data_IF_710440959509
#
_entry.id   IF_710440959509
#
_cell.length_a   1.000
_cell.length_b   1.000
_cell.length_c   1.000
_cell.angle_alpha   90.00
_cell.angle_beta   90.00
_cell.angle_gamma   90.00
#
_symmetry.space_group_name_H-M   'P 1'
#
loop_
_entity.id
_entity.type
_entity.pdbx_description
1 polymer ?
#
# COMPACT_ATOMS: atom_id res chain seq x y z
N UNK A 1 10.49 -1.06 -12.42
CA UNK A 1 11.70 -1.55 -11.44
C UNK A 1 11.19 -2.34 -10.04
N UNK A 2 11.63 -3.07 -9.64
CA UNK A 2 11.24 -4.35 -8.88
C UNK A 2 12.21 -4.44 -7.49
N UNK A 3 12.02 -5.29 -6.25
CA UNK A 3 12.79 -5.39 -5.11
C UNK A 3 13.38 -6.88 -5.70
N UNK A 4 14.64 -6.78 -5.64
CA UNK A 4 15.36 -8.54 -5.71
C UNK A 4 15.38 -8.91 -4.70
N UNK A 5 15.34 -8.26 -3.47
CA UNK A 5 16.07 -9.25 -2.38
C UNK A 5 15.36 -8.51 -1.42
N UNK A 6 14.93 -8.90 -0.28
CA UNK A 6 14.03 -9.04 0.89
C UNK A 6 14.74 -7.93 1.97
N UNK A 7 13.85 -7.14 2.35
CA UNK A 7 14.77 -6.39 2.95
C UNK A 7 14.57 -6.39 4.34
N UNK A 8 15.13 -6.07 5.56
CA UNK A 8 14.59 -5.87 6.91
C UNK A 8 15.35 -4.42 7.21
N UNK A 9 14.58 -3.60 7.47
CA UNK A 9 14.76 -2.70 8.03
C UNK A 9 14.71 -2.27 9.62
N UNK A 10 15.36 -1.77 10.69
CA UNK A 10 15.41 -1.95 12.18
C UNK A 10 16.16 -0.44 12.41
N UNK A 11 15.52 -0.03 13.59
CA UNK A 11 16.38 1.61 14.15
C UNK A 11 17.75 1.32 13.82
N UNK A 12 18.45 0.27 14.32
CA UNK A 12 19.95 0.03 14.88
C UNK A 12 20.50 -0.55 13.45
N UNK A 13 19.93 -1.73 12.95
CA UNK A 13 20.26 -2.39 11.51
C UNK A 13 19.67 -2.64 10.30
N UNK A 14 20.18 -2.70 9.33
CA UNK A 14 19.50 -3.09 8.16
C UNK A 14 20.04 -4.37 7.44
N UNK A 15 18.97 -5.48 7.06
CA UNK A 15 19.32 -6.58 6.73
C UNK A 15 18.77 -6.56 5.54
N UNK A 16 19.43 -7.36 4.39
CA UNK A 16 19.46 -7.70 3.00
C UNK A 16 19.26 -9.12 3.14
N UNK A 17 18.02 -9.73 2.83
CA UNK A 17 17.52 -11.21 2.59
C UNK A 17 17.14 -11.68 1.52
N UNK A 18 17.84 -13.17 1.30
CA UNK A 18 17.60 -13.91 0.33
C UNK A 18 17.55 -15.21 0.69
N UNK A 19 16.56 -16.20 0.07
CA UNK A 19 15.45 -17.04 0.54
C UNK A 19 15.70 -16.90 2.23
N UNK A 20 15.48 -16.20 2.79
CA UNK A 20 15.09 -16.16 4.34
C UNK A 20 16.16 -15.83 5.33
N UNK A 21 17.57 -15.98 4.78
CA UNK A 21 18.42 -15.95 4.85
C UNK A 21 19.48 -14.24 5.17
N UNK A 22 20.11 -14.14 6.15
CA UNK A 22 20.47 -12.62 5.99
C UNK A 22 22.12 -13.27 4.89
N UNK A 23 22.21 -11.97 4.33
CA UNK A 23 23.28 -12.15 3.64
C UNK A 23 24.35 -11.41 3.83
N UNK A 24 23.49 -9.49 3.63
CA UNK A 24 23.96 -8.34 4.27
C UNK A 24 23.41 -8.10 5.45
N UNK A 25 24.02 -7.50 6.17
CA UNK A 25 23.99 -6.86 7.20
C UNK A 25 24.72 -5.56 7.25
N UNK A 26 23.91 -4.04 8.09
CA UNK A 26 24.68 -3.30 7.95
C UNK A 26 24.21 -2.80 9.64
N UNK A 27 25.33 -2.36 10.18
CA UNK A 27 24.80 -1.62 11.84
C UNK A 27 25.29 -0.38 11.97
N UNK A 28 24.29 0.17 12.69
CA UNK A 28 24.32 1.65 12.77
C UNK A 28 25.04 2.31 11.79
N UNK A 29 24.78 2.14 10.46
CA UNK A 29 25.25 2.57 9.50
C UNK A 29 26.63 2.84 9.12
N UNK A 30 27.68 2.04 9.89
CA UNK A 30 28.86 1.95 9.72
C UNK A 30 29.38 0.98 9.38
N UNK A 31 28.85 -0.21 10.01
CA UNK A 31 29.60 -1.42 9.70
C UNK A 31 28.74 -2.47 8.77
N UNK A 32 29.61 -2.88 8.07
CA UNK A 32 29.38 -4.01 7.35
C UNK A 32 29.33 -5.21 7.31
N UNK A 33 28.51 -6.11 7.23
CA UNK A 33 28.48 -7.90 7.17
C UNK A 33 28.16 -8.12 5.55
N UNK A 34 29.12 -8.88 5.06
CA UNK A 34 28.91 -10.04 3.77
C UNK A 34 28.79 -11.12 4.21
N UNK A 35 28.00 -11.98 3.98
CA UNK A 35 27.61 -13.29 4.42
C UNK A 35 28.12 -13.55 6.27
N UNK A 36 27.82 -12.52 6.95
CA UNK A 36 28.64 -13.11 8.09
C UNK A 36 30.26 -12.32 8.65
N UNK A 37 30.91 -11.84 7.29
CA UNK A 37 32.07 -11.59 7.70
C UNK A 37 32.11 -9.82 7.70
N UNK A 38 33.00 -9.39 8.96
CA UNK A 38 32.85 -7.61 8.77
C UNK A 38 34.13 -7.35 7.88
N UNK A 39 33.14 -6.54 6.75
CA UNK A 39 34.15 -5.71 5.74
C UNK A 39 34.65 -4.13 6.82
N UNK A 40 36.09 -4.33 6.11
CA UNK A 40 36.42 -3.10 6.82
C UNK A 40 36.53 -2.03 5.54
N UNK A 41 35.99 -1.21 6.24
CA UNK A 41 35.94 0.09 5.61
C UNK A 41 36.69 0.83 5.44
N UNK A 42 37.08 1.93 4.21
CA UNK A 42 37.29 3.08 4.57
C UNK A 42 37.22 4.49 4.67
N UNK A 43 37.09 5.68 5.06
CA UNK A 43 36.29 7.06 5.18
C UNK A 43 35.55 7.41 4.08
N UNK A 44 35.32 6.40 3.08
CA UNK A 44 35.05 7.32 1.63
C UNK A 44 33.69 6.02 1.75
N UNK A 45 33.94 5.35 1.47
CA UNK A 45 32.94 3.59 1.91
C UNK A 45 32.26 3.72 3.16
N UNK A 46 32.90 3.86 3.84
CA UNK A 46 31.64 4.17 5.69
C UNK A 46 30.84 5.38 4.96
N UNK A 47 31.12 6.69 4.54
CA UNK A 47 30.11 7.66 4.30
C UNK A 47 29.32 7.41 3.14
N UNK A 48 29.47 6.60 2.20
CA UNK A 48 28.80 5.83 1.19
C UNK A 48 27.27 4.93 1.89
N UNK A 49 27.91 3.99 2.77
CA UNK A 49 27.00 3.14 3.56
C UNK A 49 26.28 4.12 4.30
N UNK A 50 26.64 4.86 4.82
CA UNK A 50 25.97 5.88 6.14
C UNK A 50 24.58 6.30 4.86
N UNK A 51 25.07 7.20 3.95
CA UNK A 51 23.80 7.45 2.97
C UNK A 51 23.20 6.81 2.46
N UNK A 52 23.58 5.52 1.72
CA UNK A 52 22.83 4.37 1.29
C UNK A 52 21.77 3.61 2.67
N UNK A 53 22.19 3.60 3.59
CA UNK A 53 21.58 2.94 4.77
C UNK A 53 20.46 3.93 5.30
N UNK A 54 20.32 5.45 5.09
CA UNK A 54 19.64 6.49 5.40
C UNK A 54 18.85 6.64 4.62
N UNK A 55 19.01 6.25 3.10
CA UNK A 55 18.05 6.49 2.01
C UNK A 55 17.23 5.14 2.45
N UNK A 56 17.97 3.95 2.55
CA UNK A 56 17.32 3.21 2.92
C UNK A 56 15.57 3.30 3.99
N UNK A 57 16.33 3.91 5.11
CA UNK A 57 15.17 3.85 6.44
C UNK A 57 14.30 4.93 6.15
N UNK A 58 14.36 6.24 5.14
CA UNK A 58 13.59 6.91 4.73
C UNK A 58 12.83 6.56 3.12
N UNK A 59 13.08 5.67 2.60
CA UNK A 59 12.34 5.18 1.38
C UNK A 59 11.89 4.22 1.50
N UNK A 60 12.10 3.09 2.43
CA UNK A 60 10.75 2.09 2.46
C UNK A 60 9.76 2.21 3.38
N UNK A 61 9.76 2.94 4.34
CA UNK A 61 8.45 3.14 4.99
C UNK A 61 7.47 4.33 3.64
N UNK A 62 8.18 4.81 3.21
CA UNK A 62 7.31 5.73 2.30
C UNK A 62 6.78 5.02 0.96
N UNK A 63 7.12 4.16 0.85
CA UNK A 63 6.32 3.13 -0.08
C UNK A 63 5.30 2.28 0.42
N UNK A 64 6.02 1.88 1.49
CA UNK A 64 5.04 1.17 2.51
C UNK A 64 3.67 2.16 2.46
N UNK A 65 3.71 3.40 2.71
CA UNK A 65 2.40 4.23 2.55
C UNK A 65 1.92 4.25 1.30
N UNK A 66 2.68 4.70 -0.05
CA UNK A 66 2.07 4.75 -1.29
C UNK A 66 0.90 3.32 -1.57
N UNK A 67 2.02 2.32 -1.04
CA UNK A 67 1.05 1.29 -1.81
C UNK A 67 -0.14 1.29 -0.18
N UNK A 68 -0.22 1.14 0.34
CA UNK A 68 -1.52 1.41 1.46
C UNK A 68 -2.02 2.40 1.06
N UNK A 69 -1.79 3.84 0.61
CA UNK A 69 -2.59 4.77 -0.02
C UNK A 69 -3.59 4.51 -1.45
N UNK A 70 -2.88 3.67 -2.43
CA UNK A 70 -3.31 2.85 -3.33
C UNK A 70 -4.62 1.81 -3.36
N UNK A 71 -4.30 1.18 -2.11
CA UNK A 71 -5.44 0.18 -1.96
C UNK A 71 -6.67 1.11 -1.10
N UNK A 72 -6.27 1.60 -0.38
CA UNK A 72 -6.87 2.78 0.32
C UNK A 72 -8.25 3.22 -0.75
N UNK A 73 -7.20 4.32 -2.10
CA UNK A 73 -8.25 4.67 -3.34
C UNK A 73 -9.14 3.66 -4.06
N UNK A 74 -8.25 2.43 -3.93
CA UNK A 74 -9.53 1.60 -4.75
C UNK A 74 -10.48 1.28 -3.85
N UNK A 75 -9.96 0.72 -2.71
CA UNK A 75 -10.97 0.67 -2.14
C UNK A 75 -12.20 1.83 -1.74
N UNK A 76 -11.81 3.37 -1.60
CA UNK A 76 -13.25 4.08 -1.31
C UNK A 76 -13.47 4.19 -2.56
N UNK A 77 -12.89 3.97 -4.09
CA UNK A 77 -13.64 4.09 -5.59
C UNK A 77 -14.90 3.39 -4.81
N UNK A 78 -14.41 1.46 -4.72
CA UNK A 78 -15.94 0.62 -4.62
C UNK A 78 -17.20 1.30 -3.59
N UNK A 79 -16.75 1.94 -2.05
CA UNK A 79 -17.36 2.34 -1.24
C UNK A 79 -18.54 4.00 -2.15
N UNK A 80 -17.45 4.50 -3.01
CA UNK A 80 -18.47 5.74 -3.68
C UNK A 80 -19.30 4.96 -4.81
N UNK A 81 -19.26 3.78 -5.33
CA UNK A 81 -19.83 3.34 -6.37
C UNK A 81 -21.28 2.96 -5.64
N UNK A 82 -21.45 2.24 -4.16
CA UNK A 82 -22.02 1.75 -3.29
C UNK A 82 -23.11 3.31 -2.33
N UNK A 83 -22.45 4.59 -2.12
CA UNK A 83 -22.81 5.35 -1.02
C UNK A 83 -24.15 5.61 -1.48
N UNK A 84 -24.52 5.96 -2.83
CA UNK A 84 -25.76 6.08 -3.87
C UNK A 84 -26.97 4.76 -3.50
N UNK A 85 -26.55 3.30 -3.18
CA UNK A 85 -27.38 2.10 -2.63
C UNK A 85 -26.90 1.49 -1.94
N UNK A 86 -27.32 1.63 -1.06
CA UNK A 86 -27.61 1.03 0.44
C UNK A 86 -27.81 1.50 2.01
N UNK A 87 -28.44 0.83 2.58
CA UNK A 87 -28.40 2.03 4.37
C UNK A 87 -27.32 2.59 4.80
N UNK A 88 -27.68 3.31 5.60
CA UNK A 88 -26.37 4.30 6.59
C UNK A 88 -25.45 3.13 7.07
N UNK A 89 -26.10 2.16 7.44
CA UNK A 89 -25.57 0.83 8.38
C UNK A 89 -24.43 -0.41 7.57
N UNK A 90 -24.88 -0.15 6.00
CA UNK A 90 -24.20 -0.67 5.48
C UNK A 90 -23.08 -0.31 5.09
N UNK A 91 -23.14 1.08 5.11
CA UNK A 91 -22.18 2.10 4.24
C UNK A 91 -20.65 2.13 5.74
N UNK A 92 -21.60 2.03 6.79
CA UNK A 92 -20.63 2.19 8.16
C UNK A 92 -19.40 0.66 8.15
N UNK A 93 -20.25 -1.09 7.62
CA UNK A 93 -19.89 -2.24 7.23
C UNK A 93 -18.68 -2.04 6.40
N UNK A 94 -18.81 -0.98 4.88
CA UNK A 94 -18.04 -0.92 4.26
C UNK A 94 -16.98 -0.19 4.36
N UNK A 95 -17.07 0.29 5.25
CA UNK A 95 -15.53 1.41 5.89
C UNK A 95 -15.27 0.40 6.57
N UNK A 96 -15.71 -0.06 7.83
CA UNK A 96 -15.00 -0.83 8.80
C UNK A 96 -14.22 -2.01 8.04
N UNK A 97 -14.89 -2.97 7.69
CA UNK A 97 -13.70 -3.58 6.17
C UNK A 97 -12.68 -3.30 5.82
N UNK A 98 -12.86 -2.14 4.80
CA UNK A 98 -11.90 -1.59 4.35
C UNK A 98 -10.61 -1.07 5.05
N UNK A 99 -11.01 -0.30 6.17
CA UNK A 99 -10.27 -0.39 7.56
C UNK A 99 -9.31 -1.20 8.14
N UNK A 100 -10.27 -2.49 8.32
CA UNK A 100 -9.51 -3.57 8.24
C UNK A 100 -8.47 -4.04 7.59
N UNK A 101 -8.71 -4.56 6.38
CA UNK A 101 -8.06 -5.35 5.27
C UNK A 101 -6.98 -4.12 4.83
N UNK A 102 -7.17 -2.74 4.77
CA UNK A 102 -6.15 -1.89 4.88
C UNK A 102 -4.87 -2.26 5.64
N UNK A 103 -5.21 -2.66 7.30
CA UNK A 103 -5.06 -2.73 8.51
C UNK A 103 -4.26 -4.09 8.40
N UNK A 104 -4.89 -4.89 7.88
CA UNK A 104 -3.94 -6.43 7.66
C UNK A 104 -3.18 -6.51 6.76
N UNK A 105 -3.47 -5.78 5.75
CA UNK A 105 -2.20 -5.81 4.55
C UNK A 105 -1.01 -4.99 5.27
N UNK A 106 -1.34 -4.17 5.89
CA UNK A 106 0.26 -3.54 6.67
C UNK A 106 0.57 -3.97 7.39
N UNK A 107 0.10 -4.76 8.90
CA UNK A 107 0.39 -5.94 9.23
C UNK A 107 1.29 -6.77 8.58
N UNK A 108 1.65 -7.06 7.17
CA UNK A 108 2.41 -7.77 6.50
C UNK A 108 3.91 -6.98 6.52
N UNK A 109 3.77 -5.72 6.17
CA UNK A 109 5.25 -5.39 6.09
C UNK A 109 5.53 -4.39 7.34
N UNK A 110 4.62 -4.07 8.23
CA UNK A 110 5.33 -3.21 9.92
C UNK A 110 4.92 -4.13 10.67
N UNK A 111 6.22 -4.50 11.30
CA UNK A 111 6.03 -6.03 12.08
C UNK A 111 6.40 -5.03 13.42
N UNK A 112 6.60 -3.74 13.44
CA UNK A 112 6.31 -2.93 14.83
C UNK A 112 6.84 -1.59 14.36
N UNK A 113 6.13 -0.25 14.68
CA UNK A 113 6.07 1.16 14.37
C UNK A 113 7.65 1.37 13.97
N UNK A 114 8.85 0.93 13.96
CA UNK A 114 10.33 0.82 13.22
C UNK A 114 11.10 -0.37 12.72
N UNK A 115 10.14 -1.68 12.65
CA UNK A 115 10.72 -2.23 11.98
C UNK A 115 10.29 -2.69 10.74
N UNK A 116 10.90 -2.81 9.47
CA UNK A 116 9.86 -2.60 8.55
C UNK A 116 10.59 -4.09 7.73
N UNK A 117 9.60 -4.79 6.96
CA UNK A 117 9.79 -5.87 6.12
C UNK A 117 9.33 -5.90 4.89
N UNK A 118 10.17 -5.97 3.80
CA UNK A 118 9.85 -6.34 2.53
C UNK A 118 9.97 -7.19 1.89
N UNK A 119 9.55 -8.69 1.69
CA UNK A 119 9.81 -9.37 0.95
C UNK A 119 9.75 -9.24 -0.76
N UNK A 120 10.31 -9.88 -1.50
CA UNK A 120 10.89 -9.94 -2.94
C UNK A 120 9.40 -10.00 -3.47
N UNK A 121 8.65 -11.11 -2.81
CA UNK A 121 7.41 -11.68 -3.32
C UNK A 121 5.99 -10.62 -2.36
N UNK A 122 6.81 -9.40 -1.83
CA UNK A 122 5.31 -9.17 -1.25
C UNK A 122 4.38 -8.23 -2.11
N UNK A 123 4.48 -8.07 -3.45
CA UNK A 123 3.90 -7.49 -4.12
C UNK A 123 2.66 -8.72 -5.36
N UNK A 124 3.40 -9.56 -5.24
CA UNK A 124 2.35 -10.99 -5.57
C UNK A 124 1.57 -11.19 -4.61
N UNK A 125 1.76 -11.00 -3.42
CA UNK A 125 1.43 -11.13 -2.33
C UNK A 125 -0.16 -10.42 -2.19
N UNK A 126 -0.02 -9.27 -2.40
CA UNK A 126 -1.18 -7.94 -3.02
C UNK A 126 -2.24 -8.71 -3.69
N UNK A 127 -1.69 -9.48 -4.99
CA UNK A 127 -2.95 -10.03 -5.92
C UNK A 127 -3.43 -11.27 -5.34
N UNK A 128 -2.71 -12.48 -4.40
CA UNK A 128 -3.34 -13.43 -3.63
C UNK A 128 -4.20 -12.70 -2.76
N UNK A 129 -3.87 -11.88 -2.05
CA UNK A 129 -4.94 -10.65 -0.98
C UNK A 129 -6.01 -10.63 -1.63
N UNK A 130 -5.95 -9.77 -2.88
CA UNK A 130 -7.32 -9.02 -2.89
C UNK A 130 -7.65 -9.86 -4.00
N UNK A 131 -7.70 -11.26 -4.60
CA UNK A 131 -8.38 -12.06 -5.48
C UNK A 131 -8.82 -13.38 -4.15
N UNK A 132 -8.13 -13.50 -3.04
CA UNK A 132 -8.37 -14.77 -2.33
C UNK A 132 -9.46 -14.16 -0.88
N UNK A 133 -8.90 -12.77 -0.67
CA UNK A 133 -9.37 -12.79 0.85
C UNK A 133 -10.61 -11.40 0.91
N UNK A 134 -10.17 -10.21 -0.18
CA UNK A 134 -10.87 -9.12 -0.04
C UNK A 134 -12.24 -9.60 -1.13
N UNK A 135 -11.83 -9.98 -2.46
CA UNK A 135 -12.66 -10.19 -3.42
C UNK A 135 -13.69 -11.10 -3.17
N UNK A 136 -13.73 -11.88 -2.25
CA UNK A 136 -14.89 -12.95 -1.79
C UNK A 136 -15.85 -11.91 -0.48
N UNK A 137 -15.46 -11.06 0.10
CA UNK A 137 -15.74 -10.35 1.35
C UNK A 137 -16.67 -9.12 0.66
N UNK A 138 -15.98 -8.67 -0.30
CA UNK A 138 -16.74 -7.47 -1.23
C UNK A 138 -17.62 -8.02 -1.71
N UNK A 139 -17.20 -9.31 -2.42
CA UNK A 139 -18.71 -10.03 -3.73
C UNK A 139 -19.79 -10.36 -2.52
N UNK A 140 -19.42 -10.52 -1.00
CA UNK A 140 -20.52 -11.35 -0.21
C UNK A 140 -21.42 -9.66 0.36
N UNK A 141 -20.65 -8.62 0.67
CA UNK A 141 -21.15 -7.49 0.94
C UNK A 141 -22.10 -6.80 -0.23
N UNK A 142 -21.72 -6.75 -1.14
CA UNK A 142 -21.84 -6.31 -2.45
C UNK A 142 -23.66 -6.96 -2.77
N UNK A 143 -23.66 -8.74 -2.72
CA UNK A 143 -24.62 -8.77 -3.19
C UNK A 143 -26.16 -8.74 -1.75
N UNK A 144 -25.47 -8.39 -0.75
CA UNK A 144 -26.12 -7.93 0.75
C UNK A 144 -26.74 -6.93 0.13
N UNK A 145 -26.22 -5.47 -0.09
CA UNK A 145 -26.37 -3.88 -0.49
C UNK A 145 -27.14 -4.45 -1.32
N UNK A 146 -27.17 -5.16 -3.06
CA UNK A 146 -27.66 -5.20 -3.86
C UNK A 146 -28.96 -6.36 -3.63
N UNK A 147 -29.65 -7.14 -2.98
CA UNK A 147 -30.38 -7.55 -2.82
C UNK A 147 -31.63 -6.97 -1.45
N UNK A 148 -30.70 -6.04 -0.67
CA UNK A 148 -31.52 -5.28 0.32
C UNK A 148 -32.27 -3.93 -0.65
N UNK A 149 -31.47 -3.25 -1.44
CA UNK A 149 -31.42 -2.00 -2.40
C UNK A 149 -32.58 -2.92 -3.22
N UNK A 150 -32.39 -4.29 -4.00
CA UNK A 150 -33.69 -5.22 -4.61
C UNK A 150 -35.10 -5.20 -3.99
N UNK A 151 -35.18 -5.71 -2.54
CA UNK A 151 -35.68 -6.18 -1.55
C UNK A 151 -36.61 -4.37 -1.25
N UNK A 152 -35.79 -3.51 -1.07
CA UNK A 152 -36.43 -2.00 -0.93
C UNK A 152 -37.55 -1.85 -1.85
N UNK A 153 -36.93 -2.05 -3.39
CA UNK A 153 -37.31 -1.57 -3.96
C UNK A 153 -38.67 -2.60 -4.74
N UNK A 154 -38.78 -3.71 -4.39
CA UNK A 154 -40.10 -4.75 -4.51
C UNK A 154 -40.91 -4.19 -3.52
N UNK A 155 -40.02 -3.88 -2.31
CA UNK A 155 -41.27 -3.58 -1.29
C UNK A 155 -42.18 -2.31 -1.42
N UNK A 156 -41.20 -1.37 -1.98
CA UNK A 156 -41.78 0.15 -2.59
C UNK A 156 -42.89 0.20 -3.79
N UNK A 157 -42.70 -0.78 -4.39
CA UNK A 157 -43.16 -1.43 -5.46
C UNK A 157 -44.52 -1.94 -5.43
N UNK A 158 -44.87 -2.52 -4.13
CA UNK A 158 -45.68 -3.79 -3.39
C UNK A 158 -46.40 -2.31 -2.58
N UNK A 159 -46.07 -1.28 -2.34
CA UNK A 159 -46.85 -0.59 -1.28
C UNK A 159 -47.60 0.60 -2.18
N UNK A 160 -46.94 0.76 -3.24
CA UNK A 160 -47.36 2.29 -4.04
C UNK A 160 -48.91 2.19 -4.74
N UNK A 161 -49.94 1.27 -4.50
CA UNK A 161 -51.05 1.48 -4.82
C UNK A 161 -51.63 3.01 -4.08
N UNK A 162 -51.38 3.53 -3.01
CA UNK A 162 -51.78 5.10 -2.86
C UNK A 162 -50.95 6.46 -2.76
N UNK A 163 -49.63 6.74 -2.53
CA UNK A 163 -49.37 7.69 -2.11
C UNK A 163 -47.51 7.92 -2.59
N UNK A 164 -47.17 7.89 -4.10
CA UNK A 164 -45.76 7.50 -4.58
C UNK A 164 -45.76 9.46 -5.07
N UNK A 165 -46.55 10.17 -5.28
CA UNK A 165 -46.88 11.40 -5.28
C UNK A 165 -45.75 12.62 -4.77
N UNK A 166 -45.18 12.19 -3.45
CA UNK A 166 -44.85 13.05 -3.17
C UNK A 166 -43.53 12.63 -2.27
N UNK A 167 -42.68 12.03 -2.21
CA UNK A 167 -41.41 11.55 -1.96
C UNK A 167 -40.18 11.39 -2.79
N UNK A 168 -40.54 11.94 -4.03
CA UNK A 168 -39.59 12.12 -5.39
C UNK A 168 -38.43 12.84 -5.54
N UNK A 169 -38.55 13.81 -4.84
CA UNK A 169 -38.06 15.50 -5.20
C UNK A 169 -36.38 15.67 -3.69
N UNK A 170 -36.99 15.37 -2.62
CA UNK A 170 -35.65 15.49 -1.39
C UNK A 170 -34.48 14.74 -1.30
N UNK A 171 -35.07 13.52 -1.67
CA UNK A 171 -33.83 12.61 -1.13
C UNK A 171 -32.68 12.74 -2.23
N UNK A 172 -32.87 12.76 -3.44
CA UNK A 172 -32.26 12.20 -4.75
C UNK A 172 -31.10 13.41 -5.05
N UNK A 173 -31.49 14.85 -4.66
CA UNK A 173 -30.66 15.99 -4.60
C UNK A 173 -29.15 15.80 -3.63
N UNK A 174 -29.49 15.32 -2.52
CA UNK A 174 -28.98 15.53 -1.29
C UNK A 174 -28.09 14.24 -1.62
N UNK A 175 -28.58 13.08 -2.47
CA UNK A 175 -27.36 12.13 -2.93
C UNK A 175 -26.55 12.33 -4.33
N UNK A 176 -26.93 13.06 -4.86
CA UNK A 176 -26.51 13.56 -6.20
C UNK A 176 -24.73 14.84 -5.41
N UNK A 177 -25.38 15.84 -4.14
CA UNK A 177 -24.46 16.09 -3.94
C UNK A 177 -23.29 15.29 -2.95
N UNK A 178 -23.92 14.35 -2.70
CA UNK A 178 -23.19 13.60 -2.00
C UNK A 178 -22.14 12.77 -2.79
N UNK A 179 -22.53 11.89 -4.24
CA UNK A 179 -21.79 11.48 -5.42
C UNK A 179 -20.69 12.33 -5.42
N UNK A 180 -21.10 13.60 -5.87
CA UNK A 180 -20.09 14.83 -6.18
C UNK A 180 -18.73 14.85 -5.57
N UNK A 181 -19.66 15.00 -4.04
CA UNK A 181 -18.20 15.26 -2.71
C UNK A 181 -17.18 14.11 -3.25
N UNK A 182 -18.09 12.94 -3.29
CA UNK A 182 -16.82 12.16 -3.05
C UNK A 182 -16.03 11.67 -4.19
N UNK A 183 -16.77 11.97 -5.65
CA UNK A 183 -16.12 12.06 -6.56
C UNK A 183 -14.98 13.27 -6.87
N UNK A 184 -14.86 14.42 -6.26
CA UNK A 184 -13.70 14.99 -5.53
C UNK A 184 -13.13 14.74 -4.85
N UNK A 185 -13.45 14.06 -3.97
CA UNK A 185 -12.25 13.31 -2.52
C UNK A 185 -11.47 12.61 -3.37
N UNK A 186 -12.07 11.70 -4.24
CA UNK A 186 -11.72 10.81 -4.84
C UNK A 186 -10.35 11.27 -5.76
N UNK A 187 -10.94 12.63 -6.42
CA UNK A 187 -9.67 13.19 -7.83
C UNK A 187 -8.50 13.26 -6.61
N UNK A 188 -8.70 14.27 -5.66
CA UNK A 188 -7.92 14.87 -5.09
C UNK A 188 -6.93 13.68 -4.40
N UNK A 189 -7.11 12.56 -3.93
CA UNK A 189 -6.51 11.43 -3.52
C UNK A 189 -5.60 10.71 -4.52
N UNK A 190 -6.52 10.89 -5.82
CA UNK A 190 -5.76 10.36 -7.02
C UNK A 190 -4.33 11.03 -7.64
N UNK A 191 -4.23 12.43 -7.32
CA UNK A 191 -3.76 13.33 -7.20
C UNK A 191 -2.19 13.18 -6.21
N UNK A 192 -2.85 13.25 -5.16
CA UNK A 192 -2.02 13.14 -4.05
C UNK A 192 -1.07 11.36 -3.98
N UNK A 193 -1.86 10.35 -4.52
CA UNK A 193 -1.24 9.54 -5.14
C UNK A 193 -0.05 9.07 -6.32
N UNK A 194 -0.40 10.13 -7.71
CA UNK A 194 0.44 10.35 -8.42
C UNK A 194 1.93 11.41 -8.22
N UNK A 195 1.45 12.35 -6.71
CA UNK A 195 2.58 13.19 -6.64
C UNK A 195 3.46 12.16 -5.98
N UNK A 196 3.14 11.50 -4.91
CA UNK A 196 3.55 10.31 -4.32
C UNK A 196 4.47 9.45 -4.79
N UNK A 197 4.09 8.86 -5.84
CA UNK A 197 4.49 7.91 -7.02
C UNK A 197 5.58 8.41 -7.54
N UNK A 198 5.55 9.71 -8.07
CA UNK A 198 6.44 10.63 -8.78
C UNK A 198 7.81 10.63 -7.78
N UNK A 199 7.59 11.21 -6.66
CA UNK A 199 8.51 11.42 -5.66
C UNK A 199 9.39 10.27 -5.58
N UNK A 200 8.80 9.16 -5.36
CA UNK A 200 9.31 7.60 -5.33
C UNK A 200 10.02 7.18 -6.18
N UNK A 201 9.39 7.26 -7.57
CA UNK A 201 10.21 7.29 -8.40
C UNK A 201 11.50 7.79 -8.11
N UNK A 202 12.06 9.53 -8.37
CA UNK A 202 12.60 9.43 -7.97
C UNK A 202 13.74 9.40 -6.73
N UNK A 203 13.37 9.18 -5.48
CA UNK A 203 14.07 8.89 -4.44
C UNK A 203 14.54 7.13 -4.63
N UNK A 204 13.91 6.12 -5.74
CA UNK A 204 14.51 5.30 -5.92
C UNK A 204 15.68 5.48 -7.27
N UNK A 205 15.73 6.56 -7.74
CA UNK A 205 16.82 6.52 -8.57
C UNK A 205 17.80 7.41 -7.59
N UNK A 206 17.83 8.12 -6.74
CA UNK A 206 18.66 8.22 -5.92
C UNK A 206 19.69 7.14 -4.75
N UNK A 207 18.83 6.40 -4.22
CA UNK A 207 19.04 4.82 -3.76
C UNK A 207 19.72 4.33 -4.67
N UNK A 208 19.30 4.40 -5.94
CA UNK A 208 19.77 3.51 -7.02
C UNK A 208 21.61 4.01 -7.30
N UNK A 209 21.97 5.09 -7.31
CA UNK A 209 22.73 5.81 -7.78
C UNK A 209 23.54 5.73 -6.43
N UNK A 210 23.29 5.70 -5.69
CA UNK A 210 24.44 5.27 -3.95
C UNK A 210 24.84 3.63 -4.37
N UNK A 211 23.53 3.40 -4.11
CA UNK A 211 23.79 1.51 -4.64
C UNK A 211 25.13 1.40 -5.44
N UNK A 212 24.90 1.86 -6.56
CA UNK A 212 25.82 1.57 -7.88
C UNK A 212 27.04 2.06 -7.63
N UNK A 213 27.34 3.43 -6.37
CA UNK A 213 29.09 3.54 -5.97
C UNK A 213 29.21 2.87 -5.38
N UNK A 214 28.41 2.36 -3.95
CA UNK A 214 28.70 1.54 -2.90
C UNK A 214 28.99 -0.12 -3.86
N UNK A 215 28.50 -0.49 -5.03
CA UNK A 215 28.85 -1.97 -5.57
C UNK A 215 30.08 -1.83 -6.64
N UNK A 216 30.41 -0.06 -6.76
CA UNK A 216 32.11 0.10 -7.75
C UNK A 216 32.92 -0.16 -7.16
N UNK A 217 32.76 0.46 -5.39
CA UNK A 217 34.23 0.13 -4.14
C UNK A 217 33.89 -0.91 -3.31
N UNK A 218 32.86 -1.91 -3.57
CA UNK A 218 32.64 -2.67 -2.61
C UNK A 218 31.99 -3.85 -3.78
N UNK A 219 32.54 -4.74 -4.96
CA UNK A 219 32.11 -5.87 -5.74
C UNK A 219 31.39 -6.75 -5.52
N UNK A 220 31.84 -7.08 -3.99
CA UNK A 220 30.66 -7.88 -3.52
C UNK A 220 29.51 -8.06 -2.95
N UNK A 221 29.21 -6.59 -3.25
CA UNK A 221 27.38 -5.60 -3.10
C UNK A 221 26.90 -6.33 -4.19
N UNK A 222 27.23 -6.27 -5.54
CA UNK A 222 26.34 -6.60 -6.76
C UNK A 222 25.82 -7.67 -6.52
N UNK A 223 25.92 -9.01 -5.76
CA UNK A 223 24.86 -10.07 -5.82
C UNK A 223 23.81 -9.81 -4.94
N UNK A 224 23.73 -8.55 -4.36
CA UNK A 224 22.87 -8.56 -3.07
C UNK A 224 22.16 -7.06 -3.71
N UNK A 225 22.37 -6.68 -4.97
CA UNK A 225 21.50 -5.76 -5.35
C UNK A 225 20.10 -5.35 -5.19
N UNK A 226 19.66 -4.45 -4.44
CA UNK A 226 18.45 -4.26 -3.74
C UNK A 226 17.35 -3.84 -4.52
N UNK A 227 17.43 -2.90 -5.61
CA UNK A 227 16.89 -2.46 -6.76
C UNK A 227 17.16 -2.68 -7.88
N UNK A 228 15.98 -3.64 -8.49
CA UNK A 228 16.53 -3.90 -9.78
C UNK A 228 15.90 -3.27 -10.94
N UNK A 229 16.30 -2.92 -12.09
CA UNK A 229 15.28 -2.41 -13.25
C UNK A 229 14.81 -3.54 -13.87
N UNK A 230 13.39 -3.56 -14.06
CA UNK A 230 12.25 -4.67 -14.90
C UNK A 230 12.67 -4.37 -16.27
N UNK A 231 13.36 -5.55 -16.93
CA UNK A 231 13.68 -5.18 -18.87
C UNK A 231 12.10 -5.07 -18.64
#
# INVERSE_FOLDING_TARGET
>A
MAFGHGILIAPDHIRILQNNRTHVQINADQQLFIRGEWIALDAEETALLRQYSQGLRRFVPEIVSIAVDGVELGLSSIEAMFSGIGSQSQQAEWRALVRETTFQWMSRFVRSNEHFYLAPQSLNELDYFLHGELKPQLDNLARRTVGAVWGALRDALRHSDSNFERSENQDWQSVGDMVDKLSLSLDEKAVELEQKTALFCQRMQEIEKIEQMLQQRLPELQHYDVVKLKD
#
